data_IF_871243841250
#
_entry.id   IF_871243841250
#
_cell.length_a   1.000
_cell.length_b   1.000
_cell.length_c   1.000
_cell.angle_alpha   90.00
_cell.angle_beta   90.00
_cell.angle_gamma   90.00
#
_symmetry.space_group_name_H-M   'P 1'
#
loop_
_entity.id
_entity.type
_entity.pdbx_description
1 polymer ?
#
# COMPACT_ATOMS: atom_id res chain seq x y z
N UNK A 1 9.25 8.45 -5.70
CA UNK A 1 10.73 8.98 -6.22
C UNK A 1 11.52 8.41 -6.51
N UNK A 2 11.81 8.04 -4.67
CA UNK A 2 12.98 7.38 -4.29
C UNK A 2 13.40 5.65 -4.99
N UNK A 3 12.48 4.71 -5.18
CA UNK A 3 12.36 3.75 -5.69
C UNK A 3 13.19 4.03 -7.25
N UNK A 4 13.02 5.16 -8.40
CA UNK A 4 13.31 5.92 -9.48
C UNK A 4 14.68 6.02 -9.48
N UNK A 5 15.02 6.79 -8.51
CA UNK A 5 16.54 6.99 -8.19
C UNK A 5 17.65 6.34 -8.29
N UNK A 6 16.87 5.35 -7.13
CA UNK A 6 18.00 3.84 -6.55
C UNK A 6 17.87 3.13 -7.96
N UNK A 7 16.98 2.82 -9.05
CA UNK A 7 17.14 2.36 -9.70
C UNK A 7 18.03 2.79 -11.44
N UNK A 8 17.75 4.04 -11.59
CA UNK A 8 17.98 4.94 -11.84
C UNK A 8 20.29 4.82 -11.93
N UNK A 9 20.30 5.22 -10.61
CA UNK A 9 22.12 5.14 -10.08
C UNK A 9 22.65 3.58 -10.47
N UNK A 10 21.53 2.95 -10.41
CA UNK A 10 22.40 1.32 -10.22
C UNK A 10 22.38 1.19 -11.66
N UNK A 11 21.78 1.74 -12.78
CA UNK A 11 21.65 1.76 -14.36
C UNK A 11 23.16 2.60 -14.63
N UNK A 12 23.99 3.05 -13.48
CA UNK A 12 24.48 4.15 -14.68
C UNK A 12 24.46 5.97 -14.81
N UNK A 13 23.11 6.05 -14.23
CA UNK A 13 22.70 7.42 -14.26
C UNK A 13 23.50 8.16 -13.51
N UNK A 14 23.72 9.18 -13.59
CA UNK A 14 24.33 10.47 -12.82
C UNK A 14 22.79 11.07 -12.15
N UNK A 15 22.74 10.57 -10.60
CA UNK A 15 21.34 11.31 -10.58
C UNK A 15 21.18 11.71 -9.19
N UNK A 16 20.77 13.00 -8.74
CA UNK A 16 20.61 14.09 -7.84
C UNK A 16 19.16 13.79 -7.59
N UNK A 17 18.69 14.87 -6.24
CA UNK A 17 17.52 14.67 -5.93
C UNK A 17 17.24 16.02 -4.62
N UNK A 18 16.42 16.19 -4.48
CA UNK A 18 15.76 17.25 -3.41
C UNK A 18 14.69 17.02 -2.37
N UNK A 19 14.70 17.24 -1.18
CA UNK A 19 13.74 16.97 -0.27
C UNK A 19 14.01 17.56 0.87
N UNK A 20 13.01 18.48 1.54
CA UNK A 20 13.32 19.96 2.45
C UNK A 20 13.32 18.46 3.80
N UNK A 21 12.69 17.50 4.09
CA UNK A 21 12.87 16.65 5.07
C UNK A 21 13.68 15.38 5.42
N UNK A 22 14.83 15.53 6.11
CA UNK A 22 15.72 14.73 6.37
C UNK A 22 15.01 13.08 6.81
N UNK A 23 15.09 12.40 5.92
CA UNK A 23 14.51 10.94 6.33
C UNK A 23 16.06 9.61 5.42
N UNK A 24 15.39 8.35 6.49
CA UNK A 24 16.71 6.99 5.77
C UNK A 24 16.38 6.28 4.79
N UNK A 25 15.33 7.06 3.82
CA UNK A 25 15.57 6.68 2.89
C UNK A 25 16.43 7.34 2.06
N UNK A 26 16.27 8.66 2.15
CA UNK A 26 17.66 10.11 1.62
C UNK A 26 18.87 9.25 2.20
N UNK A 27 19.28 8.88 3.44
CA UNK A 27 20.64 8.83 4.04
C UNK A 27 21.23 7.36 2.91
N UNK A 28 19.99 6.56 2.63
CA UNK A 28 20.44 4.88 1.73
C UNK A 28 20.76 5.42 0.42
N UNK A 29 20.02 6.63 -0.36
CA UNK A 29 20.02 7.09 -1.61
C UNK A 29 21.68 7.34 -1.86
N UNK A 30 22.03 8.30 -0.84
CA UNK A 30 22.79 8.89 -0.85
C UNK A 30 24.13 8.09 -0.68
N UNK A 31 23.73 7.01 0.31
CA UNK A 31 25.22 5.81 0.12
C UNK A 31 24.69 5.07 -1.04
N UNK A 32 24.06 4.83 -2.24
CA UNK A 32 24.39 4.46 -3.35
C UNK A 32 24.36 5.75 -4.67
N UNK A 33 25.36 6.78 -3.68
CA UNK A 33 25.66 8.01 -5.08
C UNK A 33 24.74 9.02 -5.57
N UNK A 34 23.44 8.43 -5.01
CA UNK A 34 22.44 9.37 -5.24
C UNK A 34 23.12 11.08 -4.75
N UNK A 35 23.60 12.10 -5.20
CA UNK A 35 23.80 13.53 -4.62
C UNK A 35 21.89 14.09 -4.45
N UNK A 36 22.00 14.37 -2.76
CA UNK A 36 20.64 14.35 -2.15
C UNK A 36 21.07 16.12 -1.46
N UNK A 37 19.94 17.14 -2.11
CA UNK A 37 20.15 18.41 -1.58
C UNK A 37 19.12 18.42 -0.35
N UNK A 38 19.16 19.20 0.79
CA UNK A 38 18.24 19.86 1.88
C UNK A 38 17.03 20.73 1.30
N UNK A 39 17.75 21.22 0.19
CA UNK A 39 17.17 22.55 0.11
C UNK A 39 16.70 22.54 -1.45
N UNK A 40 15.21 23.17 -2.11
CA UNK A 40 14.36 23.02 -2.99
C UNK A 40 15.24 24.66 -3.50
N UNK A 41 16.05 25.12 -4.46
CA UNK A 41 16.00 26.48 -4.97
C UNK A 41 17.07 26.21 -6.14
N UNK A 42 16.87 27.68 -6.63
CA UNK A 42 17.20 28.10 -7.61
C UNK A 42 18.83 27.43 -7.93
N UNK A 43 19.64 27.71 -6.79
CA UNK A 43 20.82 27.33 -6.58
C UNK A 43 21.24 25.85 -6.80
N UNK A 44 20.19 25.15 -6.40
CA UNK A 44 20.56 23.66 -7.10
C UNK A 44 20.34 22.97 -8.07
N UNK A 45 19.73 23.48 -8.82
CA UNK A 45 19.89 23.72 -10.35
C UNK A 45 21.22 24.34 -11.15
N UNK A 46 21.42 25.18 -10.58
CA UNK A 46 23.00 25.61 -11.02
C UNK A 46 23.64 25.50 -10.89
N UNK A 47 23.96 24.38 -9.13
CA UNK A 47 25.05 23.39 -9.28
C UNK A 47 25.29 22.37 -10.03
N UNK A 48 24.01 22.14 -10.86
CA UNK A 48 23.74 21.27 -11.70
C UNK A 48 24.16 21.19 -13.53
N UNK A 49 23.95 22.70 -13.43
CA UNK A 49 24.59 23.05 -14.88
C UNK A 49 25.82 22.73 -15.15
N UNK A 50 26.67 22.36 -16.30
CA UNK A 50 27.94 22.26 -16.11
C UNK A 50 28.86 21.60 -15.65
N UNK A 51 27.91 20.15 -15.31
CA UNK A 51 28.76 19.17 -14.58
C UNK A 51 29.15 18.12 -15.92
N UNK A 52 28.18 17.75 -16.67
CA UNK A 52 27.94 17.03 -17.85
C UNK A 52 28.09 17.29 -19.43
N UNK A 53 28.05 16.40 -20.12
CA UNK A 53 27.90 16.43 -21.60
C UNK A 53 26.43 16.69 -22.03
N UNK A 54 25.75 16.73 -21.52
CA UNK A 54 24.10 16.60 -21.41
C UNK A 54 23.38 17.66 -20.46
N UNK A 55 22.23 18.68 -20.73
CA UNK A 55 21.43 18.98 -19.68
C UNK A 55 20.67 18.11 -19.10
N UNK A 56 20.88 18.44 -17.54
CA UNK A 56 19.74 17.77 -16.58
C UNK A 56 18.53 17.37 -16.82
N UNK A 57 17.87 16.19 -16.96
CA UNK A 57 16.13 15.73 -17.31
C UNK A 57 15.89 16.27 -15.95
N UNK A 58 14.58 17.08 -15.47
CA UNK A 58 14.29 17.38 -14.01
C UNK A 58 12.63 16.38 -14.40
N UNK A 59 12.91 15.84 -13.13
CA UNK A 59 12.07 14.40 -13.13
C UNK A 59 11.04 15.57 -11.46
N UNK A 60 9.37 15.34 -11.90
CA UNK A 60 8.70 15.57 -10.95
C UNK A 60 7.35 15.13 -10.50
N UNK A 61 7.08 15.51 -9.25
CA UNK A 61 5.81 14.21 -8.92
C UNK A 61 4.60 15.38 -9.00
N UNK A 62 3.38 14.92 -8.93
CA UNK A 62 2.16 15.84 -8.78
C UNK A 62 2.21 16.81 -7.49
N UNK A 63 2.95 16.43 -6.63
CA UNK A 63 2.94 16.86 -5.39
C UNK A 63 3.75 18.02 -5.21
N UNK A 64 4.83 18.22 -6.41
CA UNK A 64 5.88 19.34 -6.64
C UNK A 64 4.80 20.82 -7.33
N UNK A 65 4.47 21.65 -6.14
CA UNK A 65 3.81 23.15 -6.91
C UNK A 65 4.46 23.98 -8.07
N UNK A 66 3.48 24.37 -9.10
CA UNK A 66 4.45 24.86 -10.34
C UNK A 66 5.25 25.90 -9.49
N UNK A 67 5.18 26.51 -8.29
CA UNK A 67 6.00 27.71 -7.48
C UNK A 67 7.24 27.63 -7.16
N UNK A 68 7.34 26.10 -7.38
CA UNK A 68 8.63 25.49 -6.79
C UNK A 68 9.65 26.37 -7.24
N UNK A 69 10.61 26.52 -6.44
CA UNK A 69 12.12 27.06 -7.23
C UNK A 69 12.59 26.49 -8.13
N UNK A 70 12.79 25.50 -7.62
CA UNK A 70 13.51 24.53 -8.79
C UNK A 70 12.78 24.20 -10.03
N UNK A 71 11.75 24.40 -10.18
CA UNK A 71 10.74 23.93 -11.29
C UNK A 71 10.84 25.51 -12.13
N UNK A 72 10.70 26.47 -11.38
CA UNK A 72 10.91 28.17 -12.15
C UNK A 72 12.47 27.98 -12.69
N UNK A 73 13.44 27.69 -11.82
CA UNK A 73 14.92 28.05 -12.34
C UNK A 73 15.28 26.77 -13.69
N UNK A 74 14.30 25.55 -13.77
CA UNK A 74 14.67 24.53 -14.53
C UNK A 74 13.93 25.06 -15.82
N UNK A 75 12.63 25.56 -16.02
CA UNK A 75 11.79 26.09 -17.11
C UNK A 75 12.83 27.46 -17.72
N UNK A 76 13.75 28.26 -16.78
CA UNK A 76 14.15 29.83 -16.66
C UNK A 76 15.24 29.14 -17.70
N UNK A 77 16.00 27.81 -17.22
CA UNK A 77 17.37 27.29 -17.90
C UNK A 77 16.92 26.69 -19.07
N UNK A 78 15.81 26.64 -19.69
CA UNK A 78 15.46 25.61 -20.73
C UNK A 78 15.29 23.81 -20.79
N UNK A 79 15.66 23.50 -19.35
CA UNK A 79 15.37 22.22 -19.19
C UNK A 79 14.42 21.38 -19.21
N UNK A 80 14.74 20.14 -19.79
CA UNK A 80 13.45 19.49 -20.30
C UNK A 80 13.17 18.81 -18.84
N UNK A 81 11.61 19.08 -18.46
CA UNK A 81 10.92 18.54 -17.52
C UNK A 81 9.91 17.61 -17.79
N UNK A 82 10.34 16.09 -16.87
CA UNK A 82 8.93 15.10 -17.12
C UNK A 82 8.28 14.88 -15.63
N UNK A 83 7.10 14.42 -16.14
CA UNK A 83 6.47 13.14 -14.63
C UNK A 83 6.89 12.26 -14.46
N UNK A 84 7.34 11.78 -12.82
CA UNK A 84 7.69 10.77 -12.07
C UNK A 84 6.96 9.40 -13.35
N UNK A 85 6.18 9.49 -13.63
CA UNK A 85 5.10 8.99 -14.32
C UNK A 85 5.65 8.30 -15.71
N UNK A 86 6.54 9.02 -16.31
CA UNK A 86 7.17 9.18 -17.88
C UNK A 86 8.66 8.30 -17.43
N UNK A 87 8.89 8.02 -16.45
CA UNK A 87 10.03 7.51 -16.14
C UNK A 87 9.90 6.00 -15.92
N UNK A 88 8.78 6.31 -15.17
CA UNK A 88 8.44 4.88 -15.02
C UNK A 88 8.00 4.04 -15.96
N UNK A 89 6.90 5.05 -16.65
CA UNK A 89 6.44 4.31 -18.46
C UNK A 89 7.78 3.44 -19.15
N UNK A 90 8.59 4.57 -19.31
CA UNK A 90 10.10 4.19 -19.98
C UNK A 90 10.32 2.91 -19.28
N UNK A 91 10.77 2.72 -18.18
CA UNK A 91 10.84 1.10 -17.06
C UNK A 91 10.14 0.23 -18.07
N UNK A 92 8.86 1.01 -17.70
CA UNK A 92 8.01 -0.41 -17.84
C UNK A 92 7.81 -0.52 -19.30
N UNK A 93 8.06 -0.22 -20.44
CA UNK A 93 7.34 -0.53 -21.87
C UNK A 93 8.78 -0.75 -22.51
N UNK A 94 9.82 -0.99 -21.45
CA UNK A 94 11.16 -0.95 -22.35
C UNK A 94 11.46 -2.70 -22.38
N UNK A 95 10.99 -3.24 -20.77
CA UNK A 95 11.29 -4.35 -21.04
C UNK A 95 9.96 -5.44 -20.80
N UNK A 96 10.22 -6.95 -20.47
CA UNK A 96 9.31 -7.66 -19.94
C UNK A 96 8.69 -7.41 -18.65
N UNK A 97 7.27 -6.51 -18.24
CA UNK A 97 7.19 -6.60 -17.11
C UNK A 97 5.51 -6.26 -16.69
N UNK A 98 5.36 -6.22 -15.63
CA UNK A 98 3.87 -7.13 -14.69
C UNK A 98 3.28 -5.34 -13.83
N UNK A 99 2.71 -4.94 -14.60
CA UNK A 99 2.56 -4.59 -13.42
C UNK A 99 0.64 -4.10 -12.95
N UNK A 100 0.82 -3.91 -11.66
CA UNK A 100 -0.30 -4.16 -10.83
C UNK A 100 -1.03 -3.22 -10.58
N UNK A 101 -2.37 -2.91 -11.00
CA UNK A 101 -3.57 -1.76 -10.95
C UNK A 101 -4.54 -1.89 -9.98
N UNK A 102 -5.70 -1.28 -9.96
CA UNK A 102 -6.59 -1.45 -9.33
C UNK A 102 -7.01 -0.66 -7.50
N UNK A 103 -7.95 -0.55 -6.93
CA UNK A 103 -7.99 0.27 -5.84
C UNK A 103 -7.21 -0.05 -4.85
N UNK A 104 -7.59 -1.84 -4.28
CA UNK A 104 -7.20 -1.71 -3.19
C UNK A 104 -5.99 -3.35 -3.79
N UNK A 105 -5.01 -3.77 -2.85
CA UNK A 105 -4.09 -4.25 -2.67
C UNK A 105 -3.56 -4.56 -3.50
N UNK A 106 -3.11 -3.59 -4.41
CA UNK A 106 -1.62 -3.12 -5.26
C UNK A 106 -0.54 -3.23 -4.70
N UNK A 107 0.04 -2.30 -3.64
CA UNK A 107 1.12 -2.77 -2.83
C UNK A 107 1.46 -4.04 -2.63
N UNK A 108 0.92 -4.83 -1.98
CA UNK A 108 0.76 -6.03 -1.35
C UNK A 108 1.22 -6.95 -2.50
N UNK A 109 -0.05 -6.98 -3.79
CA UNK A 109 0.26 -7.94 -4.48
C UNK A 109 1.56 -7.62 -5.26
N UNK A 110 1.86 -5.87 -5.67
CA UNK A 110 3.10 -6.44 -6.37
C UNK A 110 4.36 -6.95 -5.20
N UNK A 111 4.27 -6.58 -4.04
CA UNK A 111 5.38 -7.19 -3.23
C UNK A 111 5.19 -8.34 -3.31
N UNK A 112 4.06 -8.96 -3.37
CA UNK A 112 4.18 -10.44 -3.10
C UNK A 112 4.81 -11.06 -4.71
N UNK A 113 4.38 -10.81 -5.49
CA UNK A 113 5.41 -10.91 -7.00
C UNK A 113 6.10 -11.03 -6.89
N UNK A 114 6.96 -10.04 -6.70
CA UNK A 114 8.06 -9.50 -7.01
C UNK A 114 9.08 -10.64 -5.80
N UNK A 115 8.87 -10.77 -4.82
CA UNK A 115 9.36 -11.82 -3.42
C UNK A 115 9.59 -13.14 -4.29
N UNK A 116 8.15 -13.73 -4.51
CA UNK A 116 7.82 -15.05 -5.25
C UNK A 116 9.07 -15.18 -6.22
N UNK A 117 8.82 -14.14 -7.47
CA UNK A 117 10.17 -13.96 -8.39
C UNK A 117 11.46 -14.33 -7.87
N UNK A 118 12.04 -13.33 -6.55
CA UNK A 118 13.52 -12.98 -5.89
C UNK A 118 13.26 -14.25 -5.57
N UNK A 119 12.65 -14.97 -4.87
CA UNK A 119 12.73 -16.52 -4.12
C UNK A 119 12.97 -17.52 -4.90
N UNK A 120 12.14 -17.22 -6.04
CA UNK A 120 12.46 -18.72 -7.57
C UNK A 120 13.65 -18.31 -8.27
N UNK A 121 14.60 -17.25 -7.84
CA UNK A 121 15.68 -17.12 -8.79
C UNK A 121 15.57 -16.47 -9.95
N UNK A 122 14.42 -15.62 -10.30
CA UNK A 122 14.00 -14.75 -11.62
C UNK A 122 14.83 -13.43 -11.50
N UNK A 123 15.37 -12.87 -9.95
CA UNK A 123 16.07 -11.70 -9.42
C UNK A 123 15.00 -10.39 -10.46
N UNK A 124 14.05 -10.05 -10.47
CA UNK A 124 13.31 -8.80 -10.58
C UNK A 124 14.13 -7.64 -10.46
N UNK A 125 13.63 -6.58 -11.58
CA UNK A 125 13.70 -5.10 -10.94
C UNK A 125 12.41 -4.82 -10.49
N UNK A 126 12.02 -4.35 -9.13
CA UNK A 126 10.69 -3.94 -8.94
C UNK A 126 10.55 -2.05 -8.60
N UNK A 127 9.81 -1.73 -8.77
CA UNK A 127 9.33 -0.64 -8.62
C UNK A 127 7.99 -0.35 -7.60
N UNK A 128 8.05 -0.31 -6.52
CA UNK A 128 6.64 -0.57 -5.83
C UNK A 128 6.36 0.75 -4.18
N UNK A 129 5.18 0.84 -4.30
CA UNK A 129 5.09 1.83 -3.65
C UNK A 129 4.79 1.60 -2.20
N UNK A 130 5.33 0.70 -1.34
CA UNK A 130 5.74 0.12 0.01
C UNK A 130 7.00 -0.43 -0.19
N UNK A 131 7.46 -0.49 1.46
CA UNK A 131 8.96 -1.40 1.36
C UNK A 131 8.69 -2.76 1.49
N UNK A 132 9.20 -3.79 0.24
CA UNK A 132 9.27 -4.94 0.19
C UNK A 132 10.37 -5.45 1.37
N UNK A 133 9.91 -6.17 2.34
CA UNK A 133 10.71 -6.90 3.03
C UNK A 133 11.77 -7.75 2.90
N UNK A 134 11.49 -8.16 1.62
CA UNK A 134 13.27 -9.05 1.43
C UNK A 134 13.98 -8.54 0.74
N UNK A 135 14.06 -6.90 0.62
CA UNK A 135 14.40 -5.84 -0.35
C UNK A 135 15.29 -5.05 0.69
N UNK A 136 14.49 -4.67 1.61
CA UNK A 136 14.67 -3.77 2.50
C UNK A 136 14.12 -2.23 2.07
N UNK A 137 13.71 -2.38 0.78
CA UNK A 137 13.24 -1.03 -0.23
C UNK A 137 12.13 -1.15 -1.06
N UNK A 138 11.64 -0.28 -1.54
CA UNK A 138 10.63 0.14 -2.16
C UNK A 138 10.64 0.05 -3.62
N UNK A 139 12.05 0.19 -3.87
CA UNK A 139 13.09 -0.09 -5.21
C UNK A 139 14.36 -1.01 -5.18
N UNK A 140 14.56 -1.69 -6.73
CA UNK A 140 15.37 -2.55 -6.19
C UNK A 140 16.14 -3.02 -8.52
N UNK A 141 16.88 -2.77 -8.65
CA UNK A 141 17.42 -3.02 -10.37
C UNK A 141 17.88 -4.44 -9.59
N UNK A 142 17.36 -5.76 -10.48
CA UNK A 142 17.89 -6.45 -10.89
C UNK A 142 18.18 -6.96 -11.55
N UNK A 143 18.90 -7.97 -11.98
CA UNK A 143 19.63 -8.57 -13.30
C UNK A 143 18.60 -9.81 -14.09
N UNK A 144 17.74 -9.99 -13.35
CA UNK A 144 16.47 -10.43 -14.73
C UNK A 144 15.63 -9.90 -15.37
N UNK A 145 15.35 -10.71 -15.90
CA UNK A 145 14.44 -10.06 -17.53
C UNK A 145 13.37 -9.30 -16.92
N UNK A 146 12.56 -9.62 -15.75
CA UNK A 146 11.23 -9.10 -15.66
C UNK A 146 11.06 -7.78 -14.65
N UNK A 147 10.30 -6.85 -15.11
CA UNK A 147 9.86 -6.01 -14.28
C UNK A 147 8.56 -6.04 -12.94
N UNK A 148 8.62 -5.70 -12.18
CA UNK A 148 7.22 -5.33 -11.67
C UNK A 148 7.00 -4.30 -10.95
N UNK A 149 6.22 -3.87 -10.94
CA UNK A 149 5.82 -2.19 -11.10
C UNK A 149 4.12 -2.14 -10.44
N UNK A 150 4.30 -1.38 -9.49
CA UNK A 150 2.61 -0.75 -9.14
C UNK A 150 2.36 0.33 -10.03
N UNK A 151 1.19 0.12 -10.30
CA UNK A 151 0.22 0.99 -11.29
C UNK A 151 -0.57 2.14 -10.48
N UNK A 152 -0.12 2.88 -10.30
CA UNK A 152 -1.35 3.90 -9.60
C UNK A 152 -2.33 4.72 -10.31
N UNK A 153 -3.51 4.47 -10.06
CA UNK A 153 -4.09 5.46 -10.62
C UNK A 153 -4.35 6.64 -9.99
N UNK A 154 -4.32 7.12 -8.88
CA UNK A 154 -4.92 8.27 -8.45
C UNK A 154 -4.41 9.32 -9.46
N UNK A 155 -3.56 9.41 -10.10
CA UNK A 155 -3.74 10.90 -11.17
C UNK A 155 -3.61 10.78 -12.57
N UNK A 156 -4.29 8.88 -12.96
CA UNK A 156 -4.47 9.02 -14.26
C UNK A 156 -3.58 8.52 -15.16
N UNK A 157 -2.32 8.86 -14.60
CA UNK A 157 -1.07 8.39 -15.56
C UNK A 157 -0.39 6.97 -15.93
N UNK A 158 -0.84 6.19 -15.31
CA UNK A 158 -1.00 4.86 -15.28
C UNK A 158 -1.04 4.19 -17.35
N UNK A 159 -2.37 5.24 -17.69
CA UNK A 159 -1.69 5.03 -19.11
C UNK A 159 -1.05 5.52 -19.69
N UNK A 160 -0.02 5.88 -19.83
CA UNK A 160 1.26 5.94 -20.14
C UNK A 160 1.99 4.27 -20.26
N UNK A 161 1.60 3.27 -19.25
CA UNK A 161 1.88 2.18 -19.00
C UNK A 161 1.44 0.92 -20.09
N UNK A 162 2.58 0.21 -20.56
CA UNK A 162 2.20 -0.57 -21.81
C UNK A 162 2.95 -2.06 -21.13
N UNK A 163 2.41 -2.41 -19.84
CA UNK A 163 3.13 -3.53 -19.86
C UNK A 163 3.42 -4.89 -20.18
N UNK A 164 3.80 -6.08 -20.52
CA UNK A 164 3.50 -7.37 -20.47
C UNK A 164 2.26 -8.14 -20.34
N UNK A 165 2.27 -7.60 -19.15
CA UNK A 165 1.26 -8.33 -18.25
C UNK A 165 0.61 -7.23 -17.58
N UNK A 166 -0.69 -6.50 -17.78
CA UNK A 166 -1.66 -5.92 -16.57
C UNK A 166 -1.78 -6.95 -15.86
N UNK A 167 -2.35 -6.32 -14.82
CA UNK A 167 -3.11 -7.01 -13.62
C UNK A 167 -3.63 -6.23 -12.53
N UNK A 168 -5.04 -6.55 -12.59
CA UNK A 168 -6.30 -6.07 -12.41
C UNK A 168 -6.73 -6.35 -10.95
N UNK A 169 -6.77 -5.68 -9.62
CA UNK A 169 -6.87 -6.18 -8.53
C UNK A 169 -8.21 -6.53 -7.86
N UNK A 170 -9.27 -5.05 -8.21
CA UNK A 170 -10.65 -4.66 -7.85
C UNK A 170 -10.51 -2.84 -7.93
N UNK A 171 -12.49 -2.76 -8.50
CA UNK A 171 -12.32 -1.62 -9.05
C UNK A 171 -13.50 -1.12 -8.21
N UNK A 172 -13.37 -0.01 -7.09
CA UNK A 172 -13.68 0.75 -6.13
C UNK A 172 -13.97 2.50 -6.62
N UNK A 173 -14.85 3.06 -6.40
CA UNK A 173 -14.34 4.67 -6.79
C UNK A 173 -13.75 5.46 -5.65
N UNK A 174 -12.53 5.49 -5.79
CA UNK A 174 -11.34 6.11 -4.77
C UNK A 174 -10.85 7.85 -5.59
N UNK A 175 -10.64 8.12 -4.82
CA UNK A 175 -10.12 9.26 -5.37
C UNK A 175 -11.08 10.51 -6.12
N UNK A 176 -11.48 10.96 -5.69
CA UNK A 176 -12.60 11.36 -5.91
C UNK A 176 -12.44 13.13 -6.65
N UNK A 177 -11.21 13.22 -6.19
CA UNK A 177 -10.57 14.58 -6.31
C UNK A 177 -10.11 14.69 -8.44
N UNK A 178 -10.06 13.05 -8.45
CA UNK A 178 -9.31 12.70 -10.40
C UNK A 178 -10.58 12.32 -10.81
N UNK A 179 -11.09 11.16 -10.26
CA UNK A 179 -12.58 10.58 -11.16
C UNK A 179 -13.84 11.29 -10.11
N UNK A 180 -14.37 11.83 -11.34
CA UNK A 180 -15.81 12.12 -10.44
C UNK A 180 -16.81 11.33 -10.05
N UNK A 181 -16.78 10.05 -10.68
CA UNK A 181 -17.75 8.77 -11.03
C UNK A 181 -16.66 7.69 -11.18
N UNK A 182 -17.43 6.30 -10.74
CA UNK A 182 -16.52 5.41 -11.05
C UNK A 182 -16.50 4.75 -12.60
N UNK A 183 -17.52 5.66 -13.50
CA UNK A 183 -17.08 4.77 -14.59
C UNK A 183 -15.77 5.75 -15.72
N UNK A 184 -15.37 6.90 -15.08
CA UNK A 184 -14.08 7.65 -15.61
C UNK A 184 -12.68 6.73 -14.86
N UNK A 185 -13.46 6.08 -14.01
CA UNK A 185 -12.32 5.28 -13.05
C UNK A 185 -12.00 4.03 -14.10
N UNK A 186 -13.57 3.43 -14.31
CA UNK A 186 -13.30 2.18 -15.31
C UNK A 186 -12.51 2.46 -16.97
N UNK A 187 -13.20 3.87 -17.29
CA UNK A 187 -12.26 3.34 -18.63
C UNK A 187 -10.81 4.53 -18.69
N UNK A 188 -10.29 5.17 -17.38
CA UNK A 188 -9.14 4.84 -17.41
C UNK A 188 -8.46 3.51 -17.03
N UNK A 189 -9.10 2.52 -16.46
CA UNK A 189 -8.41 1.49 -16.36
C UNK A 189 -8.57 0.78 -17.75
N UNK A 190 -9.53 0.57 -18.64
CA UNK A 190 -9.59 -0.02 -19.62
C UNK A 190 -8.59 0.70 -20.75
N UNK A 191 -8.40 1.78 -20.44
CA UNK A 191 -7.29 2.52 -21.49
C UNK A 191 -5.65 1.97 -21.15
N UNK A 192 -5.33 1.83 -19.71
CA UNK A 192 -4.21 0.94 -19.17
C UNK A 192 -4.20 -0.64 -19.25
N UNK A 193 -5.32 -1.64 -19.72
CA UNK A 193 -5.53 -2.66 -19.84
C UNK A 193 -5.15 -2.72 -21.57
N UNK A 194 -6.03 -2.18 -22.28
CA UNK A 194 -5.65 -1.68 -23.56
C UNK A 194 -4.47 -1.67 -24.08
N UNK A 195 -4.12 -0.69 -23.75
CA UNK A 195 -2.53 -0.83 -23.62
C UNK A 195 -1.53 -2.26 -23.51
N UNK A 196 -1.83 -2.83 -22.56
CA UNK A 196 -0.93 -3.68 -21.98
C UNK A 196 -0.87 -5.29 -23.31
N UNK A 197 0.15 -6.12 -22.81
CA UNK A 197 0.33 -7.06 -23.97
C UNK A 197 -1.00 -8.50 -23.31
N UNK A 198 -1.15 -8.41 -22.40
CA UNK A 198 -2.30 -9.67 -21.83
C UNK A 198 -2.65 -8.90 -20.22
N UNK A 199 -4.21 -8.94 -20.12
CA UNK A 199 -4.73 -9.17 -18.85
C UNK A 199 -4.76 -9.94 -18.03
N UNK A 200 -4.74 -9.92 -16.71
CA UNK A 200 -4.94 -11.54 -15.45
C UNK A 200 -6.01 -9.83 -14.88
N UNK A 201 -7.23 -10.47 -14.52
CA UNK A 201 -8.18 -9.98 -13.25
C UNK A 201 -8.68 -10.76 -12.60
N UNK A 202 -9.27 -10.26 -11.31
CA UNK A 202 -9.91 -10.75 -9.75
C UNK A 202 -11.83 -10.91 -10.88
N UNK A 203 -11.60 -12.47 -10.52
CA UNK A 203 -13.45 -13.14 -11.10
C UNK A 203 -13.72 -12.78 -9.89
N UNK A 204 -13.60 -12.75 -8.66
CA UNK A 204 -14.42 -11.99 -7.71
C UNK A 204 -14.88 -10.91 -7.57
N UNK A 205 -14.03 -9.62 -8.39
CA UNK A 205 -15.01 -8.51 -8.69
C UNK A 205 -15.95 -8.14 -9.47
N UNK A 206 -16.80 -7.60 -9.11
CA UNK A 206 -18.25 -7.59 -10.48
C UNK A 206 -18.03 -6.77 -11.18
N UNK A 207 -17.39 -5.42 -10.90
CA UNK A 207 -16.63 -4.11 -11.96
C UNK A 207 -15.93 -5.19 -12.75
N UNK A 208 -15.05 -5.55 -12.50
CA UNK A 208 -13.92 -6.30 -13.42
C UNK A 208 -14.64 -7.34 -14.30
N UNK A 209 -15.66 -8.03 -13.93
CA UNK A 209 -16.21 -8.92 -14.43
C UNK A 209 -17.51 -8.92 -15.79
N UNK A 210 -17.72 -7.44 -15.23
CA UNK A 210 -18.93 -6.62 -16.10
C UNK A 210 -18.37 -6.02 -17.16
N UNK A 211 -16.99 -5.07 -17.02
CA UNK A 211 -16.64 -4.15 -18.12
C UNK A 211 -15.24 -4.72 -18.15
N UNK A 212 -14.78 -6.23 -18.43
CA UNK A 212 -13.51 -6.45 -18.87
C UNK A 212 -13.23 -7.56 -19.27
N UNK A 213 -12.57 -7.84 -20.26
CA UNK A 213 -12.30 -9.20 -21.35
C UNK A 213 -11.16 -9.33 -20.49
N UNK A 214 -10.32 -10.32 -19.85
CA UNK A 214 -9.03 -10.67 -19.35
C UNK A 214 -8.82 -12.02 -20.40
N UNK A 215 -7.35 -11.89 -20.39
CA UNK A 215 -6.95 -13.24 -20.74
C UNK A 215 -6.68 -14.30 -19.92
N UNK A 216 -6.50 -14.18 -18.71
CA UNK A 216 -6.68 -14.46 -17.70
C UNK A 216 -7.77 -14.18 -15.86
N UNK A 217 -8.20 -14.97 -15.79
CA UNK A 217 -8.90 -14.52 -14.47
C UNK A 217 -8.34 -15.60 -13.06
N UNK A 218 -8.21 -14.47 -12.19
CA UNK A 218 -8.34 -15.72 -10.84
C UNK A 218 -9.34 -15.33 -9.25
N UNK A 219 -9.49 -16.32 -9.05
CA UNK A 219 -10.57 -16.35 -7.84
C UNK A 219 -10.58 -17.03 -6.44
N UNK A 220 -11.09 -16.60 -5.37
CA UNK A 220 -10.76 -17.12 -4.07
C UNK A 220 -11.92 -18.06 -3.72
N UNK A 221 -13.18 -18.02 -4.66
CA UNK A 221 -14.34 -18.12 -4.80
C UNK A 221 -14.76 -19.57 -5.45
N UNK A 222 -14.88 -19.31 -6.66
CA UNK A 222 -15.03 -20.69 -7.69
C UNK A 222 -13.70 -20.67 -8.83
N UNK A 223 -13.46 -22.01 -8.68
CA UNK A 223 -12.06 -22.74 -9.48
C UNK A 223 -12.74 -22.97 -10.99
N UNK A 224 -13.92 -23.34 -10.82
CA UNK A 224 -14.41 -23.78 -12.56
C UNK A 224 -14.78 -22.07 -13.22
N UNK A 225 -14.77 -20.93 -12.87
CA UNK A 225 -14.38 -19.59 -13.13
C UNK A 225 -13.74 -19.29 -13.88
N UNK A 226 -12.41 -19.78 -13.19
CA UNK A 226 -11.12 -19.21 -13.23
C UNK A 226 -9.98 -20.17 -13.65
N UNK A 227 -9.03 -19.23 -14.17
CA UNK A 227 -7.73 -20.10 -14.77
C UNK A 227 -7.07 -20.31 -13.83
N UNK A 228 -7.17 -19.48 -12.38
CA UNK A 228 -5.94 -19.89 -11.30
C UNK A 228 -7.03 -19.54 -10.27
N UNK A 229 -7.15 -20.42 -9.29
CA UNK A 229 -8.00 -20.66 -7.67
C UNK A 229 -6.93 -20.73 -6.48
N UNK A 230 -7.75 -20.16 -5.55
CA UNK A 230 -7.43 -20.75 -4.49
C UNK A 230 -8.43 -20.93 -3.06
N UNK A 231 -9.21 -21.99 -2.92
CA UNK A 231 -9.89 -21.87 -2.20
C UNK A 231 -9.74 -22.25 -0.55
N UNK A 232 -10.10 -21.37 0.08
CA UNK A 232 -9.87 -21.88 1.72
C UNK A 232 -10.41 -23.09 2.68
N UNK A 233 -9.71 -23.84 2.94
CA UNK A 233 -9.72 -24.71 3.49
C UNK A 233 -9.84 -24.58 5.11
N UNK A 234 -8.84 -23.79 5.63
CA UNK A 234 -9.21 -23.47 6.92
C UNK A 234 -8.07 -22.03 7.17
N UNK A 235 -9.36 -21.05 7.44
CA UNK A 235 -9.07 -19.80 7.94
C UNK A 235 -8.12 -19.33 9.26
N UNK A 236 -7.36 -18.91 9.87
CA UNK A 236 -7.16 -18.96 10.95
C UNK A 236 -6.17 -17.37 11.39
N UNK A 237 -6.09 -16.74 11.99
CA UNK A 237 -5.50 -15.74 12.59
C UNK A 237 -3.79 -15.40 12.57
N UNK A 238 -3.07 -17.00 11.89
CA UNK A 238 -1.74 -16.94 11.31
C UNK A 238 -1.85 -16.95 10.34
N UNK A 239 -2.82 -17.96 9.59
CA UNK A 239 -2.27 -17.51 8.08
C UNK A 239 -3.81 -17.99 7.20
N UNK A 240 -3.61 -18.88 6.15
CA UNK A 240 -4.64 -19.55 5.36
C UNK A 240 -4.21 -21.05 4.55
N UNK A 241 -4.59 -22.23 4.68
CA UNK A 241 -4.44 -23.56 4.20
C UNK A 241 -5.46 -23.08 2.93
N UNK A 242 -5.20 -23.50 1.83
CA UNK A 242 -6.03 -23.18 0.79
C UNK A 242 -5.43 -24.33 -0.58
N UNK A 243 -6.26 -24.65 -1.23
CA UNK A 243 -6.53 -25.88 -2.03
C UNK A 243 -6.38 -24.92 -3.42
N UNK A 244 -5.26 -25.48 -4.39
CA UNK A 244 -4.75 -24.41 -5.43
C UNK A 244 -5.45 -25.04 -6.56
N UNK A 245 -5.92 -24.30 -7.73
CA UNK A 245 -6.74 -24.88 -8.70
C UNK A 245 -5.69 -24.27 -10.38
N UNK A 246 -5.40 -24.62 -11.15
CA UNK A 246 -5.38 -24.14 -12.50
C UNK A 246 -6.19 -25.11 -13.33
N UNK A 247 -7.19 -24.07 -13.85
CA UNK A 247 -8.47 -24.44 -14.96
C UNK A 247 -9.37 -25.50 -14.64
N UNK A 248 -9.61 -25.40 -13.23
CA UNK A 248 -10.46 -26.21 -12.62
C UNK A 248 -9.68 -27.68 -11.95
N UNK A 249 -8.41 -27.67 -12.24
CA UNK A 249 -7.75 -29.09 -11.90
C UNK A 249 -7.24 -28.87 -10.67
N UNK A 250 -7.14 -29.64 -9.28
CA UNK A 250 -6.51 -28.96 -8.06
C UNK A 250 -4.95 -29.62 -8.31
N UNK A 251 -3.91 -28.51 -8.08
CA UNK A 251 -3.03 -28.63 -8.48
C UNK A 251 -1.81 -29.16 -6.78
N UNK A 252 -2.85 -28.64 -6.19
CA UNK A 252 -1.99 -28.65 -4.77
C UNK A 252 -2.70 -27.97 -3.74
N UNK A 253 -2.13 -28.02 -1.97
CA UNK A 253 -2.48 -27.31 -1.14
C UNK A 253 -1.39 -26.23 -0.57
N UNK A 254 -1.43 -24.87 -0.75
CA UNK A 254 -0.65 -23.62 -0.15
C UNK A 254 -1.12 -23.77 1.55
N UNK A 255 -0.14 -23.28 2.35
CA UNK A 255 0.24 -22.83 3.26
C UNK A 255 0.52 -21.23 3.38
N UNK A 256 -0.63 -20.40 3.06
CA UNK A 256 -0.54 -19.10 3.23
C UNK A 256 -0.01 -18.52 4.35
N UNK A 257 0.80 -17.73 4.82
CA UNK A 257 1.73 -17.22 6.36
C UNK A 257 0.48 -15.72 6.36
N UNK A 258 -0.03 -15.15 5.62
CA UNK A 258 -0.86 -14.35 5.66
C UNK A 258 -2.21 -14.50 5.95
N UNK A 259 -2.81 -14.15 7.05
CA UNK A 259 -4.43 -14.31 7.16
C UNK A 259 -4.83 -13.44 6.45
N UNK A 260 -6.45 -13.43 6.22
CA UNK A 260 -7.44 -12.73 5.94
C UNK A 260 -7.18 -13.22 4.23
N UNK A 261 -8.71 -13.41 3.52
CA UNK A 261 -9.03 -13.45 2.74
C UNK A 261 -8.80 -12.39 1.50
N UNK A 262 -8.32 -10.99 1.99
CA UNK A 262 -7.59 -10.22 0.99
C UNK A 262 -7.06 -10.86 0.80
N UNK A 263 -5.56 -11.43 1.80
CA UNK A 263 -4.36 -11.64 1.59
C UNK A 263 -4.59 -12.80 0.56
N UNK A 264 -5.46 -13.84 0.96
CA UNK A 264 -5.83 -14.80 0.16
C UNK A 264 -5.44 -14.12 -1.44
N UNK A 265 -6.47 -13.63 -1.62
CA UNK A 265 -6.95 -13.03 -3.27
C UNK A 265 -5.59 -12.58 -3.61
N UNK A 266 -4.72 -11.61 -3.06
CA UNK A 266 -3.64 -11.04 -3.10
C UNK A 266 -1.86 -12.45 -3.75
N UNK A 267 -2.48 -13.03 -2.81
CA UNK A 267 -1.43 -14.34 -2.94
C UNK A 267 -1.61 -15.33 -4.05
N UNK A 268 -3.17 -15.32 -4.21
CA UNK A 268 -3.87 -15.90 -5.59
C UNK A 268 -3.04 -15.23 -6.86
N UNK A 269 -3.54 -14.09 -7.01
CA UNK A 269 -3.17 -12.87 -8.02
C UNK A 269 -1.47 -13.28 -8.34
N UNK A 270 -0.77 -13.02 -7.40
CA UNK A 270 0.82 -13.08 -7.21
C UNK A 270 0.86 -14.58 -7.74
N UNK A 271 0.72 -15.20 -7.26
CA UNK A 271 0.49 -17.37 -8.07
C UNK A 271 0.53 -16.94 -9.57
N UNK A 272 -0.50 -16.29 -9.75
CA UNK A 272 -1.58 -16.65 -11.08
C UNK A 272 -0.19 -15.94 -12.37
N UNK A 273 0.51 -14.42 -11.48
CA UNK A 273 1.24 -13.79 -12.13
C UNK A 273 2.63 -14.20 -12.38
N UNK A 274 3.17 -15.01 -11.79
CA UNK A 274 4.47 -15.81 -11.80
C UNK A 274 4.54 -17.41 -12.57
N UNK A 275 3.25 -17.94 -12.21
CA UNK A 275 2.84 -19.05 -13.05
C UNK A 275 2.86 -19.00 -14.61
N UNK A 276 2.28 -17.38 -15.03
CA UNK A 276 1.86 -17.12 -16.10
C UNK A 276 3.70 -16.72 -16.60
N UNK A 277 4.58 -16.48 -16.28
CA UNK A 277 5.87 -16.33 -16.46
C UNK A 277 6.67 -16.85 -16.67
N UNK A 278 6.29 -18.62 -16.02
CA UNK A 278 6.65 -20.37 -16.22
C UNK A 278 7.02 -20.58 -15.19
N UNK A 279 7.22 -19.53 -14.21
CA UNK A 279 7.56 -20.38 -12.62
C UNK A 279 6.97 -21.47 -12.16
N UNK A 280 7.32 -22.62 -12.01
CA UNK A 280 6.81 -24.20 -11.38
C UNK A 280 6.05 -23.93 -10.12
N UNK A 281 5.13 -24.56 -10.33
CA UNK A 281 3.99 -24.18 -9.24
C UNK A 281 5.05 -25.23 -7.67
N UNK A 282 5.89 -25.96 -7.66
CA UNK A 282 7.02 -26.67 -6.65
C UNK A 282 7.44 -25.80 -5.83
N UNK A 283 8.05 -24.72 -6.76
CA UNK A 283 9.08 -23.62 -6.63
C UNK A 283 8.26 -22.51 -5.75
N UNK A 284 7.51 -22.11 -6.58
CA UNK A 284 6.38 -20.85 -5.54
C UNK A 284 5.74 -21.67 -4.15
N UNK A 285 5.22 -23.04 -4.27
CA UNK A 285 4.99 -23.24 -3.00
C UNK A 285 5.76 -23.63 -2.18
N UNK A 286 6.70 -23.53 -2.10
CA UNK A 286 8.32 -23.63 -1.27
C UNK A 286 8.72 -22.11 -0.78
N UNK A 287 8.33 -21.11 -1.97
CA UNK A 287 8.24 -19.78 -1.60
C UNK A 287 7.89 -19.20 -0.73
N UNK A 288 5.74 -19.72 -0.73
CA UNK A 288 5.04 -19.12 -0.18
C UNK A 288 5.29 -19.06 1.53
N UNK A 289 6.04 -19.30 2.04
CA UNK A 289 5.76 -19.97 3.77
C UNK A 289 6.84 -18.68 3.92
N UNK A 290 7.42 -18.16 3.53
CA UNK A 290 8.38 -17.03 3.67
C UNK A 290 7.83 -15.75 3.55
N UNK A 291 6.44 -15.58 2.97
CA UNK A 291 5.86 -14.22 2.56
C UNK A 291 5.68 -13.32 3.81
N UNK A 292 5.57 -11.98 3.52
CA UNK A 292 5.89 -10.60 4.46
C UNK A 292 4.81 -9.77 3.92
N UNK A 293 4.04 -9.48 4.35
CA UNK A 293 3.16 -7.76 3.89
C UNK A 293 4.11 -7.44 4.15
N UNK A 294 4.06 -5.96 2.76
CA UNK A 294 4.71 -4.63 2.77
C UNK A 294 4.50 -4.03 4.28
N UNK A 295 5.58 -3.05 4.46
CA UNK A 295 5.35 -2.20 5.94
C UNK A 295 4.07 -1.40 5.68
N UNK A 296 3.38 -0.98 6.62
CA UNK A 296 2.11 -0.05 6.91
C UNK A 296 1.45 -1.42 6.30
N UNK A 297 1.43 -2.27 6.53
CA UNK A 297 -0.07 -3.21 6.15
C UNK A 297 0.23 -4.28 7.07
N UNK A 298 -0.44 -3.58 7.98
CA UNK A 298 -0.84 -4.67 9.47
C UNK A 298 0.57 -4.75 10.60
N UNK A 299 1.35 -3.66 9.93
CA UNK A 299 2.94 -3.90 10.54
C UNK A 299 2.85 -3.84 12.55
N UNK A 300 3.19 -4.54 12.53
CA UNK A 300 3.27 -4.97 14.14
C UNK A 300 4.14 -4.32 14.54
N UNK A 301 4.08 -2.59 15.32
CA UNK A 301 5.07 -2.47 16.25
C UNK A 301 5.80 -2.27 17.18
N UNK A 302 4.94 -3.36 18.39
CA UNK A 302 5.70 -4.07 19.15
C UNK A 302 4.38 -4.28 20.48
N UNK A 303 4.88 -4.33 21.71
CA UNK A 303 4.16 -4.66 22.70
C UNK A 303 4.64 -3.37 23.66
N UNK A 304 3.30 -2.55 23.96
CA UNK A 304 3.60 -1.36 24.96
C UNK A 304 2.36 -1.95 26.20
N UNK A 305 2.68 -1.96 27.38
CA UNK A 305 1.96 -2.00 28.43
C UNK A 305 1.30 -3.66 28.12
N UNK A 306 1.81 -4.72 27.83
CA UNK A 306 1.28 -5.79 27.20
C UNK A 306 -0.03 -5.87 26.13
N UNK A 307 -0.18 -4.55 25.92
CA UNK A 307 -0.80 -4.43 24.80
C UNK A 307 -0.01 -4.56 23.25
N UNK A 308 -0.60 -5.16 22.16
CA UNK A 308 -0.07 -5.33 20.91
C UNK A 308 -0.38 -4.01 20.11
N UNK A 309 0.40 -3.42 19.40
CA UNK A 309 -0.06 -1.88 18.57
C UNK A 309 0.34 -2.30 17.21
N UNK A 310 -0.39 -2.18 16.74
CA UNK A 310 -0.48 -2.47 15.06
C UNK A 310 -0.55 -1.18 14.59
N UNK A 311 -0.08 -0.66 13.19
CA UNK A 311 0.06 0.48 12.05
C UNK A 311 -0.83 -0.07 10.96
N UNK A 312 -2.01 0.29 10.43
CA UNK A 312 -2.16 -0.56 9.63
C UNK A 312 -2.69 1.16 7.90
N UNK A 313 -3.00 1.18 6.89
CA UNK A 313 -2.79 1.78 6.19
C UNK A 313 -3.93 2.43 5.71
N UNK A 314 -4.91 1.16 5.98
CA UNK A 314 -6.32 1.19 5.33
C UNK A 314 -7.37 2.58 5.85
N UNK A 315 -7.61 3.04 4.84
CA UNK A 315 -8.47 4.24 4.96
C UNK A 315 -9.47 4.76 4.03
N UNK A 316 -9.70 3.46 2.90
CA UNK A 316 -11.41 3.27 2.45
C UNK A 316 -12.08 2.14 3.22
N UNK A 317 -13.28 2.41 3.24
CA UNK A 317 -14.24 1.70 3.85
C UNK A 317 -14.39 -0.18 3.73
N UNK A 318 -13.67 -1.02 2.75
CA UNK A 318 -13.66 -1.98 2.41
C UNK A 318 -11.82 -2.10 2.79
N UNK A 319 -11.28 -1.26 3.13
CA UNK A 319 -9.53 -1.71 3.25
C UNK A 319 -9.81 -1.84 4.63
N UNK A 320 -10.91 -1.05 5.89
CA UNK A 320 -10.90 -0.93 7.11
C UNK A 320 -11.53 -2.47 7.71
N UNK A 321 -13.12 -2.78 6.65
CA UNK A 321 -13.36 -3.65 7.18
C UNK A 321 -12.82 -5.18 6.81
N UNK A 322 -12.10 -5.04 6.44
CA UNK A 322 -10.89 -6.33 5.56
C UNK A 322 -10.20 -6.56 6.56
N UNK A 323 -9.19 -5.00 7.12
CA UNK A 323 -8.36 -5.13 8.15
C UNK A 323 -9.15 -6.01 9.61
N UNK A 324 -10.42 -5.03 9.65
CA UNK A 324 -10.77 -5.47 10.79
C UNK A 324 -11.36 -6.79 11.31
N UNK A 325 -12.04 -7.35 9.97
CA UNK A 325 -12.53 -8.86 10.32
C UNK A 325 -11.13 -9.95 10.13
N UNK A 326 -9.85 -9.64 9.35
CA UNK A 326 -8.56 -10.29 9.65
C UNK A 326 -8.34 -9.51 11.18
N UNK A 327 -8.18 -9.01 11.60
CA UNK A 327 -7.86 -8.89 13.46
C UNK A 327 -8.84 -9.56 14.00
N UNK A 328 -10.47 -9.30 14.31
CA UNK A 328 -11.17 -10.26 14.77
C UNK A 328 -10.42 -11.50 14.79
N UNK A 329 -10.56 -12.06 13.63
CA UNK A 329 -9.93 -13.61 13.41
C UNK A 329 -9.68 -13.97 14.27
N UNK A 330 -7.57 -13.37 14.51
CA UNK A 330 -6.59 -13.43 15.59
C UNK A 330 -7.19 -13.43 16.45
N UNK A 331 -8.36 -12.61 17.29
CA UNK A 331 -8.62 -12.95 18.56
C UNK A 331 -9.62 -13.94 18.94
N UNK A 332 -10.53 -14.71 17.83
CA UNK A 332 -11.64 -15.74 18.05
C UNK A 332 -10.83 -16.72 17.86
N UNK A 333 -9.75 -17.11 16.55
CA UNK A 333 -8.85 -18.58 16.50
C UNK A 333 -8.43 -18.96 17.54
N UNK A 334 -7.79 -18.26 18.43
CA UNK A 334 -6.71 -18.33 19.56
C UNK A 334 -4.97 -18.47 18.64
N UNK A 335 -5.18 -18.02 17.49
CA UNK A 335 -3.65 -18.32 17.15
C UNK A 335 -3.30 -16.79 16.13
N UNK A 336 -2.22 -16.11 16.23
CA UNK A 336 -1.76 -15.23 15.81
C UNK A 336 -0.29 -14.68 15.66
N UNK A 337 0.21 -14.18 14.41
CA UNK A 337 1.55 -13.89 14.31
C UNK A 337 2.36 -12.98 15.16
N UNK A 338 1.24 -12.65 16.02
CA UNK A 338 1.35 -11.32 16.58
C UNK A 338 2.71 -11.37 18.21
N UNK A 339 3.40 -10.68 18.72
CA UNK A 339 4.19 -11.30 20.12
C UNK A 339 3.30 -12.38 21.07
N UNK A 340 1.99 -11.21 21.30
CA UNK A 340 1.05 -12.48 22.25
C UNK A 340 -0.48 -12.72 21.38
N UNK A 341 -0.95 -13.58 22.32
CA UNK A 341 -2.19 -13.30 21.32
C UNK A 341 -3.44 -12.27 21.93
N UNK A 342 -3.93 -11.73 20.99
CA UNK A 342 -5.16 -10.82 21.20
C UNK A 342 -6.34 -11.29 21.61
N UNK A 343 -6.94 -10.79 22.96
CA UNK A 343 -8.12 -10.94 23.18
C UNK A 343 -9.24 -9.65 23.28
N UNK A 344 -8.68 -8.81 22.81
CA UNK A 344 -10.21 -8.06 22.15
C UNK A 344 -9.56 -6.68 21.36
N UNK A 345 -10.16 -6.11 20.43
CA UNK A 345 -9.95 -4.95 19.24
C UNK A 345 -10.27 -3.82 19.84
N UNK A 346 -9.39 -3.03 19.49
CA UNK A 346 -9.44 -1.58 19.89
C UNK A 346 -9.29 -0.89 18.62
N UNK A 347 -10.22 -0.45 17.93
CA UNK A 347 -9.67 0.19 16.85
C UNK A 347 -9.36 2.05 16.79
N UNK A 348 -8.32 2.15 16.50
CA UNK A 348 -8.41 3.46 15.98
C UNK A 348 -8.00 3.89 14.66
N UNK A 349 -9.08 4.86 14.25
CA UNK A 349 -9.30 4.99 13.02
C UNK A 349 -9.31 6.43 12.70
N UNK A 350 -8.22 6.95 11.58
CA UNK A 350 -7.99 8.88 11.29
C UNK A 350 -8.57 8.33 9.96
N UNK A 351 -9.63 9.19 9.63
CA UNK A 351 -10.50 9.26 8.79
C UNK A 351 -9.75 10.28 8.02
N UNK A 352 -9.73 10.35 7.03
CA UNK A 352 -8.85 11.08 5.88
C UNK A 352 -9.25 11.44 4.48
N UNK A 353 -9.20 12.62 4.57
CA UNK A 353 -9.81 13.89 3.35
C UNK A 353 -11.64 13.89 4.04
N UNK A 354 -11.76 15.34 3.73
CA UNK A 354 -13.38 15.46 4.31
C UNK A 354 -14.29 14.94 3.55
N UNK A 355 -13.74 14.86 1.98
CA UNK A 355 -14.72 14.66 0.94
C UNK A 355 -15.30 12.73 0.99
N UNK A 356 -13.94 12.41 1.34
CA UNK A 356 -14.06 10.89 1.58
C UNK A 356 -14.92 10.49 2.47
N UNK A 357 -14.12 11.12 3.55
CA UNK A 357 -15.37 11.03 5.15
C UNK A 357 -17.03 11.21 4.77
N UNK A 358 -17.36 11.99 3.88
CA UNK A 358 -19.04 12.52 3.93
C UNK A 358 -19.17 11.51 2.60
N UNK A 359 -18.34 11.06 1.95
CA UNK A 359 -18.95 10.39 0.77
C UNK A 359 -19.32 8.87 1.06
N UNK A 360 -18.46 8.59 2.44
CA UNK A 360 -18.39 6.85 3.33
C UNK A 360 -18.73 6.88 4.58
N UNK A 361 -19.56 7.76 4.96
CA UNK A 361 -19.84 7.82 6.66
C UNK A 361 -20.06 6.51 6.68
N UNK A 362 -21.65 6.40 6.06
CA UNK A 362 -22.28 5.38 6.69
C UNK A 362 -21.46 3.64 6.63
N UNK A 363 -20.41 2.89 5.64
CA UNK A 363 -19.58 2.63 5.19
C UNK A 363 -18.64 2.19 6.40
N UNK A 364 -17.71 3.72 6.39
CA UNK A 364 -17.08 3.59 7.57
C UNK A 364 -17.79 3.23 8.92
N UNK A 365 -18.93 3.45 9.42
CA UNK A 365 -19.48 3.35 10.60
C UNK A 365 -19.70 1.71 10.50
N UNK A 366 -19.73 0.92 9.57
CA UNK A 366 -20.51 -0.05 9.54
C UNK A 366 -19.01 -0.96 9.39
N UNK A 367 -18.06 -0.57 8.79
CA UNK A 367 -16.55 -1.45 8.94
C UNK A 367 -16.36 -1.12 10.86
N UNK A 368 -16.53 -0.02 11.33
CA UNK A 368 -15.46 0.12 12.70
C UNK A 368 -16.19 -0.68 13.21
N UNK A 369 -17.68 -0.75 13.05
CA UNK A 369 -18.85 -1.79 14.30
C UNK A 369 -18.38 -3.20 14.40
N UNK A 370 -17.10 -3.47 14.01
CA UNK A 370 -16.42 -4.90 13.79
C UNK A 370 -15.54 -5.12 15.12
N UNK A 371 -15.07 -3.82 15.54
CA UNK A 371 -14.29 -3.64 16.90
C UNK A 371 -15.17 -3.61 17.97
N UNK A 372 -14.30 -4.19 19.36
CA UNK A 372 -14.56 -3.93 20.47
C UNK A 372 -14.63 -2.75 21.13
N UNK A 373 -13.83 -2.07 20.77
CA UNK A 373 -13.68 -0.06 21.28
C UNK A 373 -13.48 0.29 19.85
N UNK A 374 -13.89 1.72 19.76
CA UNK A 374 -13.43 2.38 18.64
C UNK A 374 -13.09 3.42 19.51
N UNK A 375 -12.02 4.40 18.55
CA UNK A 375 -11.31 6.03 19.13
C UNK A 375 -11.57 6.15 17.61
N UNK A 376 -12.29 7.25 17.36
CA UNK A 376 -11.84 7.79 16.29
C UNK A 376 -10.80 9.20 16.00
N UNK A 377 -9.83 8.95 15.58
CA UNK A 377 -8.50 10.21 15.17
C UNK A 377 -8.95 11.40 15.10
N UNK A 378 -8.62 12.74 15.05
CA UNK A 378 -8.51 13.80 14.38
C UNK A 378 -8.56 13.55 13.05
N UNK A 379 -9.43 14.31 12.07
CA UNK A 379 -9.44 14.12 10.85
C UNK A 379 -8.10 14.47 10.52
N UNK A 380 -7.57 13.97 9.19
CA UNK A 380 -6.68 14.23 8.26
C UNK A 380 -6.97 14.94 6.95
N UNK A 381 -7.22 16.32 6.91
CA UNK A 381 -7.63 16.87 5.80
C UNK A 381 -6.61 16.94 4.68
N UNK A 382 -5.73 16.55 4.21
CA UNK A 382 -4.40 16.56 3.14
C UNK A 382 -4.96 17.41 2.38
N UNK A 383 -5.08 18.66 2.90
CA UNK A 383 -5.06 20.10 2.22
C UNK A 383 -6.63 20.24 1.79
N UNK A 384 -7.65 19.37 2.07
CA UNK A 384 -9.28 19.90 1.77
C UNK A 384 -9.31 20.71 2.48
N UNK A 385 -10.83 21.88 2.42
CA UNK A 385 -11.48 22.51 3.78
C UNK A 385 -12.26 21.82 4.28
N UNK A 386 -12.55 21.84 5.19
CA UNK A 386 -14.09 21.55 6.10
C UNK A 386 -14.95 21.61 5.41
N UNK A 387 -15.95 20.67 5.27
CA UNK A 387 -17.43 19.99 4.72
C UNK A 387 -17.86 19.97 6.24
N UNK A 388 -19.41 21.17 6.08
CA UNK A 388 -20.08 21.40 7.18
C UNK A 388 -20.70 19.95 7.75
N UNK A 389 -20.77 19.66 9.05
CA UNK A 389 -21.05 18.29 9.43
C UNK A 389 -20.46 16.91 9.54
N UNK A 390 -19.30 17.22 8.96
CA UNK A 390 -18.21 16.24 8.48
C UNK A 390 -17.17 16.31 9.05
N UNK A 391 -16.73 15.45 10.30
CA UNK A 391 -15.77 15.56 11.95
C UNK A 391 -15.68 14.03 12.23
N UNK A 392 -14.76 13.92 13.33
CA UNK A 392 -14.46 12.72 13.83
C UNK A 392 -15.98 12.36 14.85
N UNK A 393 -16.17 13.09 15.19
CA UNK A 393 -17.55 12.69 16.26
C UNK A 393 -18.63 12.75 15.32
N UNK A 394 -19.26 13.04 14.35
CA UNK A 394 -19.74 12.90 13.35
C UNK A 394 -19.28 11.55 13.55
N UNK A 395 -18.69 11.02 12.62
CA UNK A 395 -17.88 9.45 12.12
C UNK A 395 -18.52 8.75 13.72
N UNK A 396 -17.86 9.35 14.76
CA UNK A 396 -18.13 8.64 15.94
C UNK A 396 -19.63 8.38 16.35
N UNK A 397 -20.40 9.16 16.40
CA UNK A 397 -21.97 9.19 16.40
C UNK A 397 -22.21 8.47 15.55
N UNK A 398 -22.13 8.30 14.10
CA UNK A 398 -22.56 7.19 13.15
C UNK A 398 -22.12 6.09 13.41
N UNK A 399 -21.12 5.90 13.80
CA UNK A 399 -20.68 4.15 14.50
C UNK A 399 -21.55 4.00 15.97
N UNK A 400 -21.61 4.60 17.26
CA UNK A 400 -22.83 4.41 17.99
C UNK A 400 -23.94 4.33 17.90
N UNK A 401 -24.73 5.32 16.63
CA UNK A 401 -25.97 4.71 16.55
C UNK A 401 -26.39 3.35 15.49
N UNK A 402 -25.38 2.55 14.70
CA UNK A 402 -24.81 1.33 14.13
C UNK A 402 -24.98 0.46 15.26
N UNK A 403 -24.42 0.71 15.99
CA UNK A 403 -23.64 -0.76 17.04
C UNK A 403 -23.40 0.37 18.88
N UNK A 404 -24.97 0.38 19.19
CA UNK A 404 -25.23 1.27 20.45
C UNK A 404 -24.07 0.13 21.72
N UNK A 405 -23.85 -0.96 21.72
CA UNK A 405 -23.09 -1.93 22.93
C UNK A 405 -21.40 -1.24 22.36
N UNK A 406 -21.27 -0.88 21.56
CA UNK A 406 -19.46 -0.65 21.67
C UNK A 406 -19.12 1.07 21.90
N UNK A 407 -18.47 0.56 22.89
CA UNK A 407 -18.07 1.88 23.27
C UNK A 407 -16.89 2.57 22.17
N UNK A 408 -17.57 4.21 21.97
CA UNK A 408 -16.87 4.88 20.77
C UNK A 408 -16.59 6.00 21.50
N UNK A 409 -15.19 6.80 21.32
CA UNK A 409 -14.93 8.25 21.53
C UNK A 409 -14.61 8.81 20.18
N UNK A 410 -13.79 10.27 20.29
CA UNK A 410 -13.54 10.88 18.77
C UNK A 410 -12.49 11.28 19.49
N UNK A 411 -11.06 11.79 19.79
CA UNK A 411 -10.38 12.33 19.55
C UNK A 411 -10.25 14.00 18.86
N UNK A 412 -9.91 15.19 19.65
CA UNK A 412 -9.75 16.32 18.94
C UNK A 412 -8.23 16.67 18.32
N UNK A 413 -7.12 16.12 18.80
CA UNK A 413 -6.02 15.79 18.48
C UNK A 413 -5.62 14.60 19.06
N UNK A 414 -3.87 14.79 18.66
CA UNK A 414 -3.20 13.14 18.79
C UNK A 414 -2.91 13.07 19.95
N UNK A 415 -2.54 14.21 21.08
CA UNK A 415 -2.36 14.35 22.42
C UNK A 415 -3.35 13.56 23.45
N UNK A 416 -5.11 14.09 22.89
CA UNK A 416 -5.57 13.24 23.15
C UNK A 416 -6.04 12.12 23.18
N UNK A 417 -6.02 11.72 21.50
CA UNK A 417 -6.13 9.93 21.08
C UNK A 417 -5.14 9.30 21.98
N UNK A 418 -3.73 9.50 22.32
CA UNK A 418 -3.03 9.16 23.24
C UNK A 418 -3.42 8.85 24.77
N UNK A 419 -3.75 9.70 25.12
CA UNK A 419 -4.42 9.73 26.78
C UNK A 419 -5.99 8.76 26.80
N UNK A 420 -6.74 8.79 25.66
CA UNK A 420 -7.52 7.74 25.13
C UNK A 420 -7.38 6.56 25.05
N UNK A 421 -6.66 5.97 24.31
CA UNK A 421 -5.98 5.00 23.70
C UNK A 421 -5.61 4.31 25.43
N UNK A 422 -4.44 5.37 26.14
CA UNK A 422 -4.21 4.55 27.02
C UNK A 422 -5.29 4.43 28.04
N UNK A 423 -6.10 5.35 27.97
CA UNK A 423 -7.23 4.91 29.23
C UNK A 423 -8.47 4.19 29.28
N UNK A 424 -8.66 3.68 27.73
CA UNK A 424 -9.46 2.83 26.95
C UNK A 424 -9.33 1.29 26.96
N UNK A 425 -7.61 0.75 26.82
CA UNK A 425 -7.29 -0.17 26.57
C UNK A 425 -6.42 -1.05 27.88
N UNK A 426 -6.80 -2.53 27.33
CA UNK A 426 -6.60 -3.22 28.38
C UNK A 426 -5.19 -4.33 28.24
N UNK A 427 -4.27 -4.57 29.18
CA UNK A 427 -3.45 -5.93 29.23
C UNK A 427 -4.17 -7.14 28.15
N UNK A 428 -3.52 -7.03 26.84
CA UNK A 428 -4.11 -8.26 25.83
C UNK A 428 -4.80 -7.44 24.88
N UNK A 429 -5.03 -6.49 24.88
CA UNK A 429 -5.80 -5.65 23.43
C UNK A 429 -4.85 -5.93 22.63
N UNK A 430 -5.37 -5.87 21.13
CA UNK A 430 -4.69 -5.50 19.79
C UNK A 430 -5.24 -3.95 19.50
N UNK A 431 -4.48 -3.09 19.35
CA UNK A 431 -4.64 -1.43 19.42
C UNK A 431 -3.88 -1.93 18.25
N UNK A 432 -5.51 -1.24 17.02
CA UNK A 432 -5.02 -1.44 15.58
C UNK A 432 -5.53 0.20 15.08
N UNK A 433 -4.15 0.81 15.15
CA UNK A 433 -4.23 2.06 14.31
C UNK A 433 -4.51 2.40 12.86
N UNK A 434 -5.34 2.50 12.34
CA UNK A 434 -5.72 2.48 10.51
C UNK A 434 -5.66 3.67 9.84
N UNK A 435 -5.22 4.02 9.28
CA UNK A 435 -5.09 5.81 8.40
C UNK A 435 -4.06 5.87 7.47
N UNK A 436 -3.92 6.50 6.98
CA UNK A 436 -2.94 7.56 5.70
C UNK A 436 -2.52 8.72 6.10
N UNK A 437 -2.82 9.33 7.46
CA UNK A 437 -2.84 10.45 7.55
C UNK A 437 -1.86 10.13 8.78
N UNK A 438 -0.98 10.75 10.24
CA UNK A 438 -0.56 10.75 10.44
C UNK A 438 -0.48 9.60 12.38
N UNK A 439 -1.40 9.30 11.66
CA UNK A 439 -1.96 8.05 13.16
C UNK A 439 -0.86 7.37 13.70
N UNK A 440 -0.32 6.91 12.69
CA UNK A 440 1.47 5.82 12.43
C UNK A 440 2.32 6.64 13.56
N UNK A 441 2.14 7.99 13.57
CA UNK A 441 2.99 8.44 15.15
C UNK A 441 2.36 7.80 16.42
N UNK A 442 1.13 7.48 16.62
CA UNK A 442 0.59 7.03 18.32
C UNK A 442 1.81 6.27 18.55
N UNK A 443 2.43 4.77 17.64
CA UNK A 443 3.19 3.94 18.31
C UNK A 443 4.47 5.08 19.42
N UNK A 444 4.94 5.44 18.58
CA UNK A 444 5.61 6.86 19.11
C UNK A 444 5.50 7.64 20.26
N UNK A 445 4.07 8.27 20.25
CA UNK A 445 3.62 8.73 21.31
C UNK A 445 3.25 7.82 22.65
N UNK A 446 2.88 6.67 22.17
CA UNK A 446 2.44 5.99 23.11
C UNK A 446 4.05 5.29 23.87
N UNK A 447 5.41 4.99 23.00
CA UNK A 447 6.38 4.52 23.78
C UNK A 447 6.88 5.43 24.85
N UNK A 448 6.59 6.72 24.38
CA UNK A 448 6.98 8.13 25.76
C UNK A 448 5.98 7.85 26.80
N UNK A 449 4.72 7.63 26.25
CA UNK A 449 4.03 7.97 27.45
C UNK A 449 3.82 6.77 28.82
N UNK A 450 4.59 6.87 29.70
CA UNK A 450 4.32 6.20 30.74
C UNK A 450 5.65 5.88 30.83
N UNK A 451 6.83 6.15 30.70
CA UNK A 451 8.27 5.70 30.73
C UNK A 451 8.98 6.53 31.74
N UNK A 452 8.55 7.34 32.52
CA UNK A 452 9.71 8.95 33.01
C UNK A 452 11.33 8.85 33.08
N UNK A 453 11.84 7.53 32.36
CA UNK A 453 12.96 7.32 32.84
C UNK A 453 13.79 7.20 31.30
N UNK A 454 13.37 6.94 29.76
CA UNK A 454 13.83 7.07 28.85
C UNK A 454 13.91 8.58 28.15
N UNK A 455 15.32 9.40 28.09
CA UNK A 455 15.76 10.04 27.82
C UNK A 455 15.39 10.34 26.02
N UNK A 456 14.87 11.27 25.95
CA UNK A 456 14.17 11.75 23.91
C UNK A 456 15.42 11.45 23.12
N UNK A 457 16.55 11.08 23.36
CA UNK A 457 17.89 10.09 22.55
C UNK A 457 17.40 9.08 22.01
N UNK A 458 16.58 8.14 21.60
CA UNK A 458 16.09 6.84 21.13
C UNK A 458 15.55 7.17 19.76
N UNK A 459 15.51 8.36 18.86
CA UNK A 459 14.95 8.58 17.79
C UNK A 459 16.30 8.38 17.06
N UNK A 460 17.03 7.98 16.83
CA UNK A 460 18.25 8.07 15.43
C UNK A 460 18.40 6.98 15.50
N UNK A 461 17.90 5.94 14.90
CA UNK A 461 18.22 4.54 13.93
C UNK A 461 17.24 4.53 12.62
#
# INVERSE_FOLDING_TARGET
MSALAGILVERGFAVSGSDPKPSAVLSRLADRGVRVFQEQSSATIHSLLGHGSQPPLVVLSSAVRDTNEEVAEARRQGLGLCHRSDVLAALINHQPSIAVAGSHGKTTTSTLIATLLEATGQDPTAVIGGIVPAFGSNGRQGSGRLLVAEADESDGSLVKFSPTLALLTNIELDHTDHYPDLQTLIDTLKRFSDGSGALLANRDCPILREHFQADAWWSIQDPDQADYAALALQERGDGTTAAYYERGEQIGTLEVPLPGRHNLSNVTAALAACRREGVPFADLRRAIGNLKAPGRRFDCRGLWHQRIVVDDYAHHPSEVAATLAMARLMVESGRSPLPSQPQRLLAVFQPHRYSRTAQFLSEFAEALALADTVIVAPLYSAGEAPIEGISSEALAAAVKAIAPSVPVRAAANLDQLTDQVAACSEPGDLVLAMGAGDVNSLWDRLSIHGDPERPAAALAL
#
